data_IF_650609849571
#
_entry.id   IF_650609849571
#
_cell.length_a   1.000
_cell.length_b   1.000
_cell.length_c   1.000
_cell.angle_alpha   90.00
_cell.angle_beta   90.00
_cell.angle_gamma   90.00
#
_symmetry.space_group_name_H-M   'P 1'
#
loop_
_entity.id
_entity.type
_entity.pdbx_description
1 polymer ?
#
# COMPACT_ATOMS: atom_id res chain seq x y z
N UNK A 1 5.98 -13.11 1.17
CA UNK A 1 5.20 -12.39 0.33
C UNK A 1 5.94 -10.82 0.18
N UNK A 2 5.38 -9.87 -0.85
CA UNK A 2 6.67 -8.68 -0.41
C UNK A 2 5.21 -7.53 -1.18
N UNK A 3 5.57 -6.27 -0.28
CA UNK A 3 4.47 -5.29 -0.80
C UNK A 3 5.31 -4.08 -1.56
N UNK A 4 5.66 -3.09 -2.58
CA UNK A 4 6.02 -2.85 -3.29
C UNK A 4 5.48 -1.68 -3.31
N UNK A 5 5.71 -0.32 -4.01
CA UNK A 5 5.43 0.94 -3.82
C UNK A 5 5.62 1.42 -4.84
N UNK A 6 4.65 1.76 -6.01
CA UNK A 6 5.70 2.45 -7.65
C UNK A 6 4.88 3.57 -6.95
N UNK A 7 6.24 4.29 -6.69
CA UNK A 7 6.13 6.22 -5.96
C UNK A 7 6.77 7.09 -7.24
N UNK A 8 6.31 7.82 -7.60
CA UNK A 8 7.22 9.44 -8.54
C UNK A 8 8.46 9.49 -8.10
N UNK A 9 9.07 10.62 -8.35
CA UNK A 9 10.34 10.91 -8.08
C UNK A 9 10.37 12.44 -8.16
N UNK A 10 10.02 13.43 -7.24
CA UNK A 10 10.20 13.00 -5.69
C UNK A 10 8.58 12.26 -5.36
N UNK A 11 8.70 11.43 -4.32
CA UNK A 11 7.17 11.63 -4.28
C UNK A 11 6.32 12.11 -3.74
N UNK A 12 5.07 12.21 -3.96
CA UNK A 12 3.65 12.97 -4.17
C UNK A 12 3.34 12.27 -2.64
N UNK A 13 1.65 13.06 -1.83
CA UNK A 13 1.22 12.79 -1.89
C UNK A 13 0.87 11.28 -1.39
N UNK A 14 -0.17 10.74 -1.71
CA UNK A 14 -0.34 9.28 -2.44
C UNK A 14 1.20 8.11 -2.19
N UNK A 15 1.82 8.77 -3.04
CA UNK A 15 2.84 7.92 -2.67
C UNK A 15 3.58 7.57 -1.28
N UNK A 16 3.76 8.77 -0.61
CA UNK A 16 4.17 8.75 0.87
C UNK A 16 3.35 7.94 1.54
N UNK A 17 1.51 8.16 1.47
CA UNK A 17 0.95 7.47 2.26
C UNK A 17 0.83 5.68 1.77
N UNK A 18 1.36 5.87 1.01
CA UNK A 18 1.47 4.55 0.62
C UNK A 18 2.47 3.40 0.90
N UNK A 19 3.48 4.49 1.27
CA UNK A 19 5.02 3.95 1.77
C UNK A 19 4.71 3.59 3.01
N UNK A 20 3.86 4.13 3.81
CA UNK A 20 3.68 4.12 5.22
C UNK A 20 2.50 3.16 5.20
N UNK A 21 1.72 2.77 4.77
CA UNK A 21 0.77 1.02 4.41
C UNK A 21 1.43 -0.17 3.98
N UNK A 22 2.73 0.60 3.24
CA UNK A 22 3.88 -0.80 2.74
C UNK A 22 4.42 -1.02 4.37
N UNK A 23 5.49 -0.29 4.89
CA UNK A 23 6.22 -0.52 6.36
C UNK A 23 4.98 -1.03 7.38
N UNK A 24 3.78 -0.65 7.37
CA UNK A 24 2.68 -1.43 8.41
C UNK A 24 2.39 -2.59 8.22
N UNK A 25 2.36 -3.10 6.72
CA UNK A 25 1.78 -4.15 6.75
C UNK A 25 3.36 -5.25 6.51
N UNK A 26 4.20 -4.58 6.04
CA UNK A 26 5.20 -5.77 5.99
C UNK A 26 6.17 -5.93 7.09
N UNK A 27 5.62 -4.83 8.57
CA UNK A 27 6.26 -5.23 9.44
C UNK A 27 5.48 -6.09 10.46
N UNK A 28 4.35 -6.06 10.17
CA UNK A 28 3.04 -6.56 11.05
C UNK A 28 2.84 -8.23 10.46
N UNK A 29 3.52 -8.81 9.11
CA UNK A 29 3.39 -9.93 8.38
C UNK A 29 4.62 -10.48 8.35
N UNK A 30 6.05 -9.63 8.96
CA UNK A 30 7.12 -10.12 8.50
C UNK A 30 7.61 -10.30 6.89
N UNK A 31 6.88 -9.19 6.11
CA UNK A 31 7.22 -9.48 5.01
C UNK A 31 8.47 -8.18 4.55
N UNK A 32 9.12 -8.38 3.09
CA UNK A 32 10.07 -7.27 2.69
C UNK A 32 9.45 -6.33 1.97
N UNK A 33 9.44 -5.16 1.78
CA UNK A 33 8.40 -4.15 1.67
C UNK A 33 9.87 -3.27 0.76
N UNK A 34 9.29 -2.75 -0.41
CA UNK A 34 10.64 -2.61 -1.63
C UNK A 34 9.51 -1.09 -1.95
N UNK A 35 10.33 0.24 -2.70
CA UNK A 35 9.85 1.27 -3.45
C UNK A 35 10.61 1.44 -4.55
N UNK A 36 9.47 1.36 -5.68
CA UNK A 36 10.34 1.30 -7.59
C UNK A 36 9.94 2.77 -7.49
N UNK A 37 10.28 3.08 -8.56
CA UNK A 37 10.03 3.97 -9.94
C UNK A 37 10.01 4.01 -11.13
N UNK A 38 9.02 5.04 -11.81
CA UNK A 38 8.67 4.69 -13.05
C UNK A 38 9.99 4.06 -14.11
N UNK A 39 11.67 4.95 -14.05
CA UNK A 39 12.54 4.58 -14.94
C UNK A 39 13.09 3.17 -14.55
N UNK A 40 12.91 2.50 -13.56
CA UNK A 40 13.25 1.32 -13.00
C UNK A 40 12.27 0.54 -12.97
N UNK A 41 10.91 0.59 -13.16
CA UNK A 41 9.85 -0.46 -13.34
C UNK A 41 9.51 -1.01 -14.89
N UNK A 42 9.32 -2.66 -15.06
CA UNK A 42 8.69 -2.82 -16.61
C UNK A 42 8.09 -1.77 -17.07
N UNK A 43 7.80 -2.50 -18.24
CA UNK A 43 7.09 -1.27 -19.22
C UNK A 43 5.07 -1.22 -18.98
N UNK A 44 5.13 -2.65 -18.53
CA UNK A 44 3.59 -2.38 -18.30
C UNK A 44 3.39 -2.38 -16.75
N UNK A 45 4.24 -1.97 -15.91
CA UNK A 45 3.74 -1.38 -14.48
C UNK A 45 2.72 -0.58 -14.37
N UNK A 46 2.27 -0.74 -13.39
CA UNK A 46 1.23 0.79 -13.22
C UNK A 46 1.85 2.01 -12.46
N UNK A 47 0.95 2.77 -13.42
CA UNK A 47 1.04 4.27 -13.27
C UNK A 47 1.32 4.92 -11.71
N UNK A 48 2.33 5.33 -11.22
CA UNK A 48 2.11 6.44 -9.87
C UNK A 48 0.94 6.86 -9.59
N UNK A 49 0.76 6.82 -7.86
CA UNK A 49 1.10 6.19 -6.99
C UNK A 49 0.46 4.32 -6.74
N UNK A 50 1.13 3.47 -6.73
CA UNK A 50 0.24 2.07 -6.81
C UNK A 50 1.01 1.61 -5.60
N UNK A 51 0.12 0.42 -5.31
CA UNK A 51 0.34 -0.52 -4.12
C UNK A 51 0.32 -1.71 -4.53
N UNK A 52 0.79 -2.46 -4.14
CA UNK A 52 1.24 -3.63 -4.92
C UNK A 52 1.55 -4.96 -3.76
N UNK A 53 0.82 -5.96 -3.07
CA UNK A 53 0.73 -6.82 -2.08
C UNK A 53 0.75 -8.23 -2.58
N UNK A 54 1.90 -8.64 -2.75
CA UNK A 54 1.89 -10.24 -3.22
C UNK A 54 1.52 -10.55 -4.94
N UNK A 55 2.60 -9.57 -5.43
CA UNK A 55 2.01 -9.52 -6.55
C UNK A 55 0.73 -8.82 -7.97
N UNK A 56 -0.45 -8.42 -6.73
CA UNK A 56 -1.42 -8.39 -6.71
C UNK A 56 -2.05 -6.84 -6.04
N UNK A 57 -2.12 -5.90 -7.21
CA UNK A 57 -2.07 -4.72 -6.99
C UNK A 57 -3.87 -4.44 -6.48
N UNK A 58 -3.50 -3.59 -5.34
CA UNK A 58 -4.62 -3.08 -4.65
C UNK A 58 -5.56 -1.57 -5.41
N UNK A 59 -6.53 -1.77 -6.11
CA UNK A 59 -6.89 -1.25 -6.85
C UNK A 59 -7.94 0.01 -5.71
N UNK A 60 -7.77 1.34 -5.71
CA UNK A 60 -8.83 2.05 -4.73
C UNK A 60 -10.30 1.81 -4.88
N UNK A 61 -11.01 1.68 -4.33
CA UNK A 61 -12.87 1.72 -4.47
C UNK A 61 -12.77 2.64 -5.28
N UNK A 62 -12.60 4.07 -4.78
CA UNK A 62 -13.05 5.38 -5.08
C UNK A 62 -12.46 5.96 -6.50
N UNK A 63 -11.36 4.75 -6.78
CA UNK A 63 -10.68 5.05 -8.35
C UNK A 63 -9.11 6.51 -7.94
N UNK A 64 -9.40 6.42 -7.07
CA UNK A 64 -8.39 8.01 -6.75
C UNK A 64 -7.43 7.25 -5.28
N UNK A 65 -7.57 6.73 -4.08
CA UNK A 65 -6.60 6.37 -2.79
C UNK A 65 -7.05 5.17 -2.39
N UNK A 66 -5.85 4.68 -2.54
CA UNK A 66 -6.15 3.41 -1.77
C UNK A 66 -6.53 3.25 0.35
N UNK A 67 -7.61 2.73 -0.02
CA UNK A 67 -7.98 3.32 1.43
C UNK A 67 -7.52 1.70 2.35
N UNK A 68 -7.65 1.67 3.44
CA UNK A 68 -7.55 0.45 4.43
C UNK A 68 -8.63 -0.37 4.47
N UNK A 69 -9.57 -0.29 3.86
CA UNK A 69 -10.34 -1.54 3.55
C UNK A 69 -10.35 -2.10 2.18
N UNK A 70 -9.71 -1.28 0.92
CA UNK A 70 -9.07 -1.97 0.07
C UNK A 70 -7.85 -3.04 0.37
N UNK A 71 -7.10 -2.64 0.98
CA UNK A 71 -5.82 -3.56 1.86
C UNK A 71 -6.30 -4.53 2.38
N UNK A 72 -6.95 -4.51 3.60
CA UNK A 72 -7.98 -5.41 4.03
C UNK A 72 -8.76 -6.81 3.31
N UNK A 73 -9.23 -6.24 2.20
CA UNK A 73 -9.71 -7.07 1.20
C UNK A 73 -8.72 -7.57 0.50
N UNK A 74 -8.18 -7.26 0.06
CA UNK A 74 -6.64 -7.87 -0.74
C UNK A 74 -5.92 -8.42 0.17
N UNK A 75 -5.61 -8.72 1.30
CA UNK A 75 -5.04 -9.48 2.20
C UNK A 75 -6.18 -10.42 2.19
N UNK A 76 -7.43 -10.44 2.51
CA UNK A 76 -7.94 -11.60 2.56
C UNK A 76 -7.85 -12.26 1.48
N UNK A 77 -8.07 -11.63 0.27
CA UNK A 77 -8.22 -12.66 -1.00
C UNK A 77 -6.65 -13.28 -0.80
N UNK A 78 -5.70 -13.15 -0.59
CA UNK A 78 -4.24 -13.96 -0.10
C UNK A 78 -4.14 -14.70 0.44
N UNK A 79 -5.14 -14.96 1.60
CA UNK A 79 -5.11 -16.07 2.44
C UNK A 79 -4.75 -15.17 4.05
N UNK A 80 -4.08 -14.00 3.89
CA UNK A 80 -3.04 -13.62 4.91
C UNK A 80 -3.89 -12.41 5.44
N UNK A 81 -5.35 -12.88 6.02
CA UNK A 81 -6.16 -12.12 6.64
C UNK A 81 -5.98 -12.83 8.37
N UNK A 82 -5.37 -12.78 8.91
CA UNK A 82 -5.26 -13.61 10.38
C UNK A 82 -4.83 -12.83 11.07
N UNK A 83 -4.17 -11.29 10.93
CA UNK A 83 -4.09 -10.17 11.52
C UNK A 83 -5.00 -9.02 10.92
N UNK A 84 -6.08 -9.04 10.42
CA UNK A 84 -6.80 -8.20 9.94
C UNK A 84 -7.33 -7.01 9.99
N UNK A 85 -7.54 -7.57 11.79
CA UNK A 85 -8.06 -6.41 12.94
C UNK A 85 -6.95 -5.36 13.01
N UNK A 86 -6.25 -6.16 13.55
CA UNK A 86 -4.81 -5.15 14.00
C UNK A 86 -4.39 -4.19 12.97
N UNK A 87 -4.08 -5.09 11.72
CA UNK A 87 -3.70 -3.94 10.24
C UNK A 87 -4.76 -3.35 10.30
N UNK A 88 -5.92 -3.45 9.94
CA UNK A 88 -7.09 -2.38 10.08
C UNK A 88 -6.39 -1.14 10.63
N UNK A 89 -6.60 -1.37 11.77
CA UNK A 89 -7.10 -0.52 13.30
C UNK A 89 -5.51 0.37 12.76
N UNK A 90 -4.31 -0.39 12.60
CA UNK A 90 -3.28 0.24 12.00
C UNK A 90 -3.61 1.37 11.13
N UNK A 91 -3.85 0.73 9.97
CA UNK A 91 -4.23 1.30 8.80
C UNK A 91 -5.24 2.66 8.33
N UNK A 92 -6.21 2.56 9.50
CA UNK A 92 -6.64 3.60 9.97
C UNK A 92 -6.00 4.73 10.32
N UNK A 93 -5.06 4.16 11.41
CA UNK A 93 -4.49 5.41 12.35
C UNK A 93 -3.63 6.22 11.54
N UNK A 94 -3.54 5.43 10.07
CA UNK A 94 -2.07 6.21 9.72
C UNK A 94 -3.08 7.30 8.34
N UNK A 95 -3.99 6.69 7.70
CA UNK A 95 -4.83 7.65 6.83
C UNK A 95 -5.08 8.97 7.71
N UNK A 96 -5.91 8.67 8.94
CA UNK A 96 -5.89 9.56 10.24
C UNK A 96 -4.37 10.42 9.85
N UNK A 97 -3.78 10.36 10.13
CA UNK A 97 -2.76 11.13 10.97
C UNK A 97 -2.52 11.68 9.07
N UNK A 98 -1.99 11.21 7.93
CA UNK A 98 -2.41 11.43 6.69
C UNK A 98 -3.07 12.54 6.78
N UNK A 99 -4.19 12.68 6.63
CA UNK A 99 -5.61 13.80 6.32
C UNK A 99 -4.85 15.07 7.37
N UNK A 100 -4.64 14.18 8.62
CA UNK A 100 -4.59 15.48 9.58
C UNK A 100 -3.37 16.56 9.03
N UNK A 101 -2.75 16.19 8.40
CA UNK A 101 -1.30 16.96 8.18
C UNK A 101 -1.38 17.91 6.91
N UNK A 102 -3.16 17.44 6.11
CA UNK A 102 -2.76 18.56 4.99
C UNK A 102 -3.19 20.00 5.66
#
# INVERSE_FOLDING_TARGET
MKVVVISKSPPGGRCRLYMRYAEAIADRHGWGQEVRFPESSPLNAPPPAALIIGEQLVAPADGVIVSPEDIVRVLGELGANNVAEEVGTLLRKIEDDFLNQA
#
